data_IF_547999509138
#
_entry.id   IF_547999509138
#
_cell.length_a   1.000
_cell.length_b   1.000
_cell.length_c   1.000
_cell.angle_alpha   90.00
_cell.angle_beta   90.00
_cell.angle_gamma   90.00
#
_symmetry.space_group_name_H-M   'P 1'
#
loop_
_entity.id
_entity.type
_entity.pdbx_description
1 polymer ?
#
# COMPACT_ATOMS: atom_id res chain seq x y z
N UNK A 1 -4.34 -9.87 3.05
CA UNK A 1 -4.82 -9.39 1.33
C UNK A 1 -5.10 -8.28 1.65
N UNK A 2 -4.47 -6.98 1.60
CA UNK A 2 -4.81 -5.83 1.64
C UNK A 2 -6.01 -4.95 0.48
N UNK A 3 -6.59 -4.16 1.00
CA UNK A 3 -7.79 -3.63 0.17
C UNK A 3 -7.25 -1.49 -0.16
N UNK A 4 -7.65 -0.46 -0.58
CA UNK A 4 -7.58 0.29 -0.89
C UNK A 4 -5.80 0.88 -0.47
N UNK A 5 -5.05 0.23 -1.33
CA UNK A 5 -3.90 0.71 -0.66
C UNK A 5 -3.53 2.04 -1.72
N UNK A 6 -3.90 2.54 -2.47
CA UNK A 6 -3.45 3.79 -3.21
C UNK A 6 -4.94 4.87 -2.72
N UNK A 7 -5.69 4.30 -2.01
CA UNK A 7 -6.78 5.80 -1.32
C UNK A 7 -6.98 6.64 -2.49
N UNK A 8 -7.75 6.28 -3.58
CA UNK A 8 -8.36 7.34 -4.69
C UNK A 8 -7.57 7.63 -5.16
N UNK A 9 -5.63 6.73 -5.65
CA UNK A 9 -4.57 7.46 -6.36
C UNK A 9 -3.46 8.50 -4.85
N UNK A 10 -4.38 9.36 -3.52
CA UNK A 10 -4.06 10.00 -2.68
C UNK A 10 -2.54 9.84 -2.29
N UNK A 11 -2.16 8.33 -2.19
CA UNK A 11 -1.24 7.87 -1.56
C UNK A 11 0.06 8.42 -2.52
N UNK A 12 -0.03 8.40 -3.72
CA UNK A 12 1.16 8.81 -4.72
C UNK A 12 1.06 10.29 -4.90
N UNK A 13 0.50 10.75 -4.76
CA UNK A 13 0.23 12.20 -4.14
C UNK A 13 0.83 13.23 -3.51
N UNK A 14 1.94 13.84 -3.30
CA UNK A 14 2.80 14.73 -2.06
C UNK A 14 1.91 15.99 -1.71
N UNK A 15 1.01 16.07 -2.59
CA UNK A 15 -0.14 17.32 -1.57
C UNK A 15 -0.47 16.77 -0.48
N UNK A 16 -1.22 14.99 -0.33
CA UNK A 16 -2.45 14.96 0.42
C UNK A 16 -1.43 14.26 1.82
N UNK A 17 -1.24 14.75 2.63
CA UNK A 17 -0.59 14.83 3.79
C UNK A 17 -1.50 14.67 5.33
N UNK A 18 -3.10 14.57 5.21
CA UNK A 18 -3.40 13.88 6.63
C UNK A 18 -2.88 12.12 6.95
N UNK A 19 -3.23 11.99 8.21
CA UNK A 19 -2.85 11.02 8.75
C UNK A 19 -2.60 9.61 8.32
N UNK A 20 -4.13 9.59 7.42
CA UNK A 20 -4.28 8.58 6.72
C UNK A 20 -3.68 8.15 5.68
N UNK A 21 -3.04 9.22 4.63
CA UNK A 21 -2.56 8.95 3.84
C UNK A 21 -1.10 8.83 3.89
N UNK A 22 -0.43 9.51 4.88
CA UNK A 22 0.82 9.26 5.84
C UNK A 22 1.19 7.47 6.10
N UNK A 23 0.13 7.01 6.64
CA UNK A 23 0.00 6.17 7.49
C UNK A 23 -0.15 4.86 6.21
N UNK A 24 -0.73 5.08 5.15
CA UNK A 24 -1.24 4.22 3.82
C UNK A 24 0.38 4.05 3.01
N UNK A 25 1.26 4.83 3.03
CA UNK A 25 2.21 5.24 2.29
C UNK A 25 3.35 3.87 2.99
N UNK A 26 3.87 4.83 4.64
CA UNK A 26 4.34 3.47 5.26
C UNK A 26 3.74 2.04 5.53
N UNK A 27 2.71 2.45 5.09
CA UNK A 27 2.17 0.77 5.39
C UNK A 27 2.66 -0.19 4.35
N UNK A 28 2.43 0.82 2.98
CA UNK A 28 3.06 -0.10 1.33
C UNK A 28 4.86 0.04 1.79
N UNK A 29 4.99 0.91 2.15
CA UNK A 29 7.33 0.62 2.23
C UNK A 29 6.99 -0.66 3.13
N UNK A 30 6.66 -0.84 4.32
CA UNK A 30 6.67 -1.85 4.88
C UNK A 30 6.61 -3.05 4.38
N UNK A 31 5.74 -3.02 3.78
CA UNK A 31 5.25 -3.94 3.14
C UNK A 31 6.07 -4.73 2.16
N UNK A 32 6.49 -3.87 1.39
CA UNK A 32 7.31 -3.70 -0.06
C UNK A 32 8.93 -4.18 0.75
N UNK A 33 9.12 -3.80 1.57
CA UNK A 33 10.51 -4.16 2.49
C UNK A 33 10.83 -5.21 3.45
N UNK A 34 9.46 -5.60 3.56
CA UNK A 34 9.17 -7.54 4.84
C UNK A 34 9.68 -8.36 3.70
N UNK A 35 11.09 -8.62 4.38
CA UNK A 35 11.48 -9.97 3.73
C UNK A 35 10.08 -11.35 3.97
N UNK A 36 9.92 -11.07 5.06
CA UNK A 36 8.99 -12.08 5.75
C UNK A 36 8.02 -12.46 4.77
N UNK A 37 7.91 -11.88 3.88
CA UNK A 37 6.58 -12.26 2.33
C UNK A 37 7.36 -11.58 1.37
N UNK A 38 6.34 -12.62 0.24
CA UNK A 38 6.50 -12.38 -1.07
C UNK A 38 5.00 -11.16 -1.02
N UNK A 39 5.31 -9.84 -1.84
CA UNK A 39 4.20 -9.15 -1.99
C UNK A 39 4.24 -8.39 -3.67
N UNK A 40 3.11 -8.39 -4.17
CA UNK A 40 2.81 -7.93 -5.20
C UNK A 40 1.24 -6.91 -4.85
N UNK A 41 1.75 -5.33 -5.69
CA UNK A 41 0.68 -4.71 -5.26
C UNK A 41 -0.33 -4.32 -6.90
N UNK A 42 -1.27 -4.66 -7.31
CA UNK A 42 -2.37 -5.01 -8.22
C UNK A 42 -3.14 -3.95 -8.16
N UNK A 43 -3.35 -3.04 -9.60
CA UNK A 43 -3.74 -1.95 -9.78
C UNK A 43 -5.51 -2.08 -10.16
N UNK A 44 -5.96 -2.89 -9.27
CA UNK A 44 -7.33 -3.08 -9.60
C UNK A 44 -8.06 -2.83 -8.50
N UNK A 45 -9.23 -2.19 -9.01
CA UNK A 45 -9.96 -0.85 -8.55
C UNK A 45 -8.82 -0.06 -7.56
N UNK A 46 -9.43 0.17 -6.48
CA UNK A 46 -8.66 1.26 -5.63
C UNK A 46 -7.30 0.63 -4.76
N UNK A 47 -6.38 -0.43 -5.68
CA UNK A 47 -5.47 -0.95 -5.18
C UNK A 47 -5.45 -2.53 -4.42
N UNK A 48 -4.81 -3.38 -5.07
CA UNK A 48 -5.13 -4.42 -4.02
C UNK A 48 -3.45 -4.76 -3.48
N UNK A 49 -2.82 -5.05 -2.71
CA UNK A 49 -1.69 -5.71 -2.16
C UNK A 49 -1.71 -7.16 -1.74
N UNK A 50 -1.54 -8.15 -2.74
CA UNK A 50 -1.69 -9.55 -2.51
C UNK A 50 -0.12 -9.54 -1.86
N UNK A 51 -0.04 -10.38 -0.14
CA UNK A 51 1.46 -10.71 0.05
C UNK A 51 1.09 -12.54 0.88
N UNK A 52 1.73 -13.31 0.36
CA UNK A 52 2.20 -14.36 0.35
C UNK A 52 2.98 -14.24 1.63
N UNK A 53 3.00 -14.96 3.07
CA UNK A 53 3.92 -15.40 3.49
C UNK A 53 5.02 -16.63 3.20
N UNK A 54 6.23 -16.19 3.37
CA UNK A 54 7.48 -17.34 2.98
C UNK A 54 7.09 -18.56 3.89
#
# INVERSE_FOLDING_TARGET
MLDNVFLGGRVLDPAYQEARHVTMRRLNDLIAADERVVSVMLPVRDGVTVARRR
#
